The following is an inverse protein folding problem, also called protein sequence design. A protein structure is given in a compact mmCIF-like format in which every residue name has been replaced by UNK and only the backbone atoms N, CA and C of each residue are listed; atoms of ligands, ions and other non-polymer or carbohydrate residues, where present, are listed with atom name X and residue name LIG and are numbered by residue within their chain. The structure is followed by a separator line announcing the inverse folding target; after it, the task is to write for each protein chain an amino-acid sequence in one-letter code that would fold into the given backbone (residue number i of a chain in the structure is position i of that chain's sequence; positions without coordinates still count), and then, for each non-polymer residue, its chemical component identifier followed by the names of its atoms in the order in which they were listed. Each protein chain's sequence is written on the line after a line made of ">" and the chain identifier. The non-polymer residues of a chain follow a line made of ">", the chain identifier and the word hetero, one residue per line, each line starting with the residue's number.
data_IF_339731540752
#
_entry.id   IF_339731540752
#
_cell.length_a   1.000
_cell.length_b   1.000
_cell.length_c   1.000
_cell.angle_alpha   90.00
_cell.angle_beta   90.00
_cell.angle_gamma   90.00
#
_symmetry.space_group_name_H-M   'P 1'
#
loop_
_entity.id
_entity.type
_entity.pdbx_description
1 polymer ?
#
# COMPACT_ATOMS: atom_id res chain seq x y z
N UNK A 1 37.35 -36.05 -52.68
CA UNK A 1 36.55 -34.93 -52.30
C UNK A 1 35.54 -35.32 -50.97
N UNK A 2 36.02 -34.25 -49.53
CA UNK A 2 35.05 -34.18 -48.55
C UNK A 2 34.24 -33.51 -48.48
N UNK A 3 33.10 -33.83 -48.45
CA UNK A 3 31.78 -32.29 -48.26
C UNK A 3 31.59 -31.88 -47.01
N UNK A 4 30.86 -30.70 -47.49
CA UNK A 4 30.38 -29.76 -47.02
C UNK A 4 30.51 -29.49 -45.32
N UNK A 5 30.89 -28.56 -44.53
CA UNK A 5 30.27 -27.89 -43.35
C UNK A 5 28.87 -28.43 -43.49
N UNK A 6 28.46 -28.28 -41.91
CA UNK A 6 27.03 -27.40 -41.52
C UNK A 6 27.27 -27.22 -40.20
N UNK A 7 26.77 -25.99 -40.02
CA UNK A 7 27.07 -24.81 -38.89
C UNK A 7 25.66 -25.33 -37.85
N UNK A 8 26.28 -24.81 -36.21
CA UNK A 8 25.14 -24.06 -35.51
C UNK A 8 24.06 -24.65 -34.94
N UNK A 9 24.53 -25.05 -33.51
CA UNK A 9 23.27 -25.23 -32.31
C UNK A 9 24.01 -24.82 -31.59
N UNK A 10 23.96 -23.06 -31.29
CA UNK A 10 24.03 -22.70 -30.29
C UNK A 10 22.80 -22.81 -29.48
N UNK A 11 22.67 -23.23 -28.59
CA UNK A 11 21.11 -23.08 -27.71
C UNK A 11 21.46 -21.87 -26.90
N UNK A 12 20.61 -21.17 -27.28
CA UNK A 12 20.34 -19.57 -26.35
C UNK A 12 19.38 -20.06 -25.41
N UNK A 13 19.40 -20.56 -23.74
CA UNK A 13 18.84 -20.69 -23.11
C UNK A 13 18.28 -19.10 -22.36
N UNK A 14 17.32 -18.94 -23.45
CA UNK A 14 15.78 -17.31 -22.57
C UNK A 14 15.79 -17.98 -21.38
N UNK A 15 16.79 -17.75 -20.44
CA UNK A 15 16.15 -17.30 -18.93
C UNK A 15 14.61 -16.66 -18.76
N UNK A 16 13.41 -16.55 -19.00
CA UNK A 16 12.51 -15.31 -18.72
C UNK A 16 12.78 -15.55 -17.53
N UNK A 17 12.98 -14.27 -17.18
CA UNK A 17 13.39 -13.73 -15.97
C UNK A 17 11.68 -13.20 -15.49
N UNK A 18 11.05 -14.13 -15.02
CA UNK A 18 9.30 -13.55 -14.24
C UNK A 18 9.75 -12.43 -13.27
N UNK A 19 9.29 -11.33 -13.94
CA UNK A 19 9.35 -10.38 -12.75
C UNK A 19 8.76 -10.53 -11.20
N UNK A 20 9.60 -11.18 -10.39
CA UNK A 20 9.04 -11.59 -9.47
C UNK A 20 7.94 -10.46 -8.38
N UNK A 21 6.74 -11.29 -8.72
CA UNK A 21 5.51 -10.36 -8.04
C UNK A 21 5.54 -10.60 -6.81
N UNK A 22 6.71 -9.81 -6.13
CA UNK A 22 6.44 -9.72 -4.50
C UNK A 22 5.13 -9.13 -4.21
N UNK A 23 4.14 -10.09 -3.12
CA UNK A 23 3.38 -8.66 -1.95
C UNK A 23 3.92 -7.15 -1.38
N UNK A 24 3.37 -6.63 -2.04
CA UNK A 24 3.59 -5.53 -1.83
C UNK A 24 3.10 -4.86 -0.34
N UNK A 25 4.48 -5.00 0.53
CA UNK A 25 4.16 -4.88 2.51
C UNK A 25 4.54 -3.49 2.90
N UNK A 26 3.74 -2.14 2.96
CA UNK A 26 4.20 -1.49 3.35
C UNK A 26 3.99 -1.01 4.92
N UNK A 27 4.99 -0.44 5.12
CA UNK A 27 5.29 -0.39 6.75
C UNK A 27 5.43 0.78 7.03
N UNK A 28 5.01 1.77 7.97
CA UNK A 28 4.90 2.89 8.67
C UNK A 28 4.99 2.93 9.78
N UNK A 29 5.71 3.93 10.62
CA UNK A 29 5.14 4.52 11.94
C UNK A 29 4.04 5.19 11.93
N UNK A 30 3.05 5.05 13.34
CA UNK A 30 2.37 5.34 12.93
C UNK A 30 1.97 6.89 13.23
N UNK A 31 3.69 7.25 14.33
CA UNK A 31 3.84 9.16 14.00
C UNK A 31 3.93 9.44 13.06
N UNK A 32 4.09 9.16 11.58
CA UNK A 32 3.98 9.82 10.38
C UNK A 32 2.63 10.21 10.10
N UNK A 33 1.93 8.35 10.17
CA UNK A 33 0.58 8.20 9.49
C UNK A 33 -0.12 9.68 10.21
N UNK A 34 -0.15 9.71 11.54
CA UNK A 34 -0.93 10.74 12.56
C UNK A 34 -0.45 12.28 12.13
N UNK A 35 0.79 12.29 11.71
CA UNK A 35 0.84 13.80 11.50
C UNK A 35 0.19 14.03 10.38
N UNK A 36 0.06 13.02 9.32
CA UNK A 36 0.04 12.86 8.13
C UNK A 36 -1.92 13.92 8.37
N UNK A 37 -2.53 12.72 9.01
CA UNK A 37 -3.79 12.22 8.78
C UNK A 37 -4.43 13.70 9.88
N UNK A 38 -3.86 14.43 10.99
CA UNK A 38 -4.40 15.44 12.05
C UNK A 38 -4.38 16.78 11.11
N UNK A 39 -3.73 17.41 10.06
CA UNK A 39 -4.08 18.59 9.14
C UNK A 39 -5.03 18.97 9.24
N UNK A 40 -5.91 18.32 8.57
CA UNK A 40 -7.11 18.32 8.60
C UNK A 40 -8.31 18.35 9.54
N UNK A 41 -7.75 17.90 10.80
CA UNK A 41 -8.40 17.57 12.01
C UNK A 41 -8.71 18.42 12.64
N UNK A 42 -8.43 20.41 12.42
CA UNK A 42 -8.23 21.05 13.51
C UNK A 42 -9.56 22.02 13.00
N UNK A 43 -10.35 22.75 14.03
CA UNK A 43 -11.04 23.40 14.61
C UNK A 43 -11.69 24.48 12.55
N UNK A 44 -12.71 24.43 12.19
CA UNK A 44 -12.90 25.03 10.86
C UNK A 44 -12.77 24.05 9.64
N UNK A 45 -12.33 23.13 9.87
CA UNK A 45 -12.20 22.00 8.94
C UNK A 45 -13.36 20.56 9.00
N UNK A 46 -14.42 20.79 10.02
CA UNK A 46 -15.26 19.73 10.10
C UNK A 46 -15.94 18.56 9.27
N UNK A 47 -16.01 19.37 8.43
CA UNK A 47 -16.43 18.26 6.91
C UNK A 47 -15.43 17.94 5.87
N UNK A 48 -14.20 17.99 6.02
CA UNK A 48 -12.92 17.28 5.35
C UNK A 48 -12.16 16.86 6.53
N UNK A 49 -11.68 15.81 5.78
CA UNK A 49 -10.31 14.60 6.17
C UNK A 49 -9.72 14.55 5.10
N UNK A 50 -8.63 13.85 5.98
CA UNK A 50 -7.10 13.13 5.18
C UNK A 50 -7.41 11.81 5.27
N UNK A 51 -7.96 10.94 4.07
CA UNK A 51 -7.54 9.41 4.29
C UNK A 51 -6.49 9.34 3.16
N UNK A 52 -5.94 7.86 3.53
CA UNK A 52 -5.15 6.81 3.05
C UNK A 52 -5.63 6.22 2.48
N UNK A 53 -4.98 6.19 1.15
CA UNK A 53 -5.59 4.61 0.14
C UNK A 53 -3.98 4.66 -0.70
N UNK A 54 -4.46 3.12 -1.38
CA UNK A 54 -3.82 2.56 -2.35
C UNK A 54 -4.26 2.72 -3.55
N UNK A 55 -3.34 3.02 -4.92
CA UNK A 55 -3.84 3.21 -6.17
C UNK A 55 -2.69 2.60 -7.13
N UNK A 56 -3.86 1.57 -7.64
CA UNK A 56 -2.78 1.20 -8.82
C UNK A 56 -2.03 2.02 -9.88
N UNK A 57 -0.62 1.87 -10.10
CA UNK A 57 0.35 2.69 -10.30
C UNK A 57 0.14 2.65 -11.97
N UNK A 58 -0.66 1.90 -12.54
CA UNK A 58 -1.13 1.87 -14.21
C UNK A 58 -2.72 2.56 -14.47
N UNK A 59 -3.47 1.93 -13.93
CA UNK A 59 -4.89 2.10 -13.79
C UNK A 59 -5.46 3.25 -13.23
N UNK A 60 -4.90 4.04 -11.89
CA UNK A 60 -4.99 4.84 -11.47
C UNK A 60 -6.83 4.42 -10.18
N UNK A 61 -7.09 3.25 -10.17
CA UNK A 61 -7.58 2.66 -9.34
C UNK A 61 -7.34 2.34 -7.95
N UNK A 62 -8.26 2.36 -7.20
CA UNK A 62 -7.94 2.04 -5.98
C UNK A 62 -7.70 0.31 -5.31
N UNK A 63 -6.72 -0.11 -5.63
CA UNK A 63 -6.02 -1.38 -4.77
C UNK A 63 -6.80 -1.70 -3.80
N UNK A 64 -7.22 -3.25 -3.62
CA UNK A 64 -7.37 -3.86 -2.06
C UNK A 64 -6.18 -3.63 -1.41
N UNK A 65 -6.91 -3.79 -0.04
CA UNK A 65 -6.15 -3.85 0.53
C UNK A 65 -6.70 -5.40 1.38
N UNK A 66 -5.47 -6.11 1.29
CA UNK A 66 -5.75 -7.56 1.87
C UNK A 66 -5.27 -7.63 3.37
N UNK A 67 -4.62 -6.53 3.68
CA UNK A 67 -4.56 -7.25 5.03
C UNK A 67 -4.34 -5.86 5.62
N UNK A 68 -4.54 -5.12 7.17
CA UNK A 68 -3.78 -4.13 7.77
C UNK A 68 -3.45 -4.33 8.86
N UNK A 69 -2.33 -3.61 9.78
CA UNK A 69 -2.60 -3.83 11.12
C UNK A 69 -1.54 -3.55 11.99
N UNK A 70 -1.81 -2.75 13.00
CA UNK A 70 -0.56 -2.80 13.86
C UNK A 70 -0.13 -3.41 14.82
N UNK A 71 1.19 -3.25 15.41
CA UNK A 71 2.05 -3.63 16.30
C UNK A 71 3.48 -3.22 16.98
N UNK A 72 2.92 -3.24 17.82
CA UNK A 72 4.43 -3.31 19.21
C UNK A 72 4.26 -3.90 20.30
N UNK A 73 6.04 -4.44 20.12
CA UNK A 73 6.04 -5.37 21.28
C UNK A 73 5.39 -6.86 20.92
N UNK A 74 4.28 -7.18 22.30
CA UNK A 74 3.32 -8.16 22.76
C UNK A 74 2.05 -7.86 21.97
N UNK A 75 1.81 -6.63 21.39
CA UNK A 75 0.47 -6.00 20.93
C UNK A 75 0.40 -6.43 19.71
N UNK A 76 -0.61 -6.70 18.99
CA UNK A 76 -1.12 -7.12 17.73
C UNK A 76 -2.97 -6.33 17.37
N UNK A 77 -3.27 -5.79 16.48
CA UNK A 77 -4.08 -5.53 16.17
C UNK A 77 -4.75 -5.06 14.37
N UNK A 78 -5.66 -5.86 13.90
CA UNK A 78 -6.06 -5.97 12.84
C UNK A 78 -6.55 -5.10 13.03
N UNK A 79 -6.87 -4.19 11.35
CA UNK A 79 -7.79 -2.99 10.95
C UNK A 79 -8.31 -3.81 9.96
N UNK A 80 -10.39 -3.74 10.26
CA UNK A 80 -11.07 -3.78 9.57
C UNK A 80 -11.25 -3.09 7.82
N UNK A 81 -10.68 -3.07 7.18
CA UNK A 81 -11.17 -2.45 5.92
C UNK A 81 -12.21 -2.22 5.02
N UNK A 82 -12.85 -1.15 5.78
CA UNK A 82 -14.03 -0.48 4.61
C UNK A 82 -14.38 -1.00 3.09
N UNK A 83 -15.63 -0.60 2.91
CA UNK A 83 -15.73 -0.97 1.30
C UNK A 83 -15.25 0.25 0.48
N UNK A 84 -15.11 1.35 1.35
CA UNK A 84 -14.29 2.25 0.81
C UNK A 84 -12.84 2.29 0.37
N UNK A 85 -11.77 1.21 0.60
CA UNK A 85 -10.74 0.98 0.69
C UNK A 85 -9.89 1.84 1.38
N UNK A 86 -10.42 2.61 2.01
CA UNK A 86 -9.35 3.60 2.81
C UNK A 86 -8.72 2.69 4.11
N UNK A 87 -7.53 3.13 4.24
CA UNK A 87 -6.76 2.44 5.44
C UNK A 87 -7.46 3.26 6.94
N UNK A 88 -8.12 2.70 7.47
CA UNK A 88 -8.72 3.43 8.85
C UNK A 88 -7.90 3.47 10.27
N UNK A 89 -6.82 4.57 9.76
CA UNK A 89 -6.28 4.70 11.12
C UNK A 89 -6.43 5.76 11.98
N UNK A 90 -6.65 5.10 12.81
CA UNK A 90 -7.36 6.76 14.12
C UNK A 90 -6.47 7.59 14.11
N UNK A 91 -7.01 8.87 14.67
CA UNK A 91 -6.41 10.41 14.83
C UNK A 91 -6.20 10.05 16.61
N UNK A 92 -5.56 9.63 16.82
CA UNK A 92 -4.46 9.21 18.68
C UNK A 92 -3.79 9.16 19.14
N UNK A 93 -3.84 9.86 20.18
CA UNK A 93 -2.47 10.93 20.84
C UNK A 93 -1.30 9.61 21.47
N UNK A 94 -2.27 8.59 22.31
CA UNK A 94 -1.52 7.53 22.76
C UNK A 94 -1.10 6.83 21.70
N UNK A 95 -2.00 6.84 20.93
CA UNK A 95 -1.10 5.52 19.82
C UNK A 95 0.28 6.55 19.02
N UNK A 96 0.33 7.77 19.10
CA UNK A 96 0.99 8.61 19.17
C UNK A 96 2.69 8.59 19.38
N UNK A 97 2.06 8.42 20.90
CA UNK A 97 3.19 8.35 21.74
C UNK A 97 3.80 7.15 21.76
N UNK A 98 2.96 6.06 21.85
CA UNK A 98 3.54 4.81 21.67
C UNK A 98 3.94 4.16 20.18
N UNK A 99 3.62 4.57 19.47
CA UNK A 99 4.29 4.53 17.89
C UNK A 99 4.70 3.94 17.07
N UNK A 100 3.56 2.89 16.92
CA UNK A 100 3.24 1.24 16.58
C UNK A 100 3.50 1.57 15.18
N UNK A 101 4.20 0.34 15.17
CA UNK A 101 4.57 -0.23 13.37
C UNK A 101 3.40 -0.13 12.52
N UNK A 102 2.96 0.01 11.57
CA UNK A 102 1.48 -0.10 11.27
C UNK A 102 2.06 -1.03 9.44
N UNK A 103 1.45 -1.80 9.20
CA UNK A 103 1.91 -2.41 8.20
C UNK A 103 0.60 -2.37 7.32
N UNK A 104 0.44 -2.66 5.71
CA UNK A 104 -0.31 -2.86 4.69
C UNK A 104 -0.05 -4.25 3.41
N UNK A 105 -0.32 -5.02 3.42
CA UNK A 105 -0.33 -5.63 2.32
C UNK A 105 -1.31 -5.38 1.09
N UNK A 106 -0.66 -5.17 0.12
CA UNK A 106 -1.41 -5.18 -1.05
C UNK A 106 -1.34 -6.08 -1.97
N UNK A 107 -2.26 -5.94 -2.92
CA UNK A 107 -2.08 -7.92 -4.35
C UNK A 107 -0.57 -7.61 -4.42
N UNK A 108 -0.07 -9.42 -4.84
CA UNK A 108 1.34 -9.41 -5.19
C UNK A 108 1.40 -8.73 -7.05
N UNK A 109 0.23 -9.18 -7.49
CA UNK A 109 0.59 -8.95 -8.98
C UNK A 109 0.24 -7.52 -9.14
N UNK A 110 0.38 -6.49 -8.54
CA UNK A 110 -0.19 -5.16 -8.74
C UNK A 110 0.92 -4.37 -8.00
N UNK A 111 1.22 -3.05 -8.72
CA UNK A 111 2.26 -2.05 -7.92
C UNK A 111 0.79 -1.35 -7.53
N UNK A 112 0.89 -0.66 -5.67
CA UNK A 112 0.24 0.05 -5.75
C UNK A 112 0.58 0.90 -4.73
N UNK A 113 0.76 2.26 -5.28
CA UNK A 113 1.31 3.48 -4.62
C UNK A 113 0.31 3.43 -3.56
N UNK A 114 1.53 3.87 -2.62
CA UNK A 114 0.29 5.01 -1.09
C UNK A 114 0.04 6.31 -2.10
N UNK A 115 -1.27 6.56 -1.23
CA UNK A 115 -2.20 7.83 -1.47
C UNK A 115 -2.64 8.97 -0.37
N UNK A 116 -2.44 9.77 -0.45
CA UNK A 116 -2.75 10.78 0.37
C UNK A 116 -4.22 11.93 0.05
N UNK A 117 -5.25 11.57 0.35
CA UNK A 117 -6.70 12.23 -0.51
C UNK A 117 -7.15 12.96 0.79
N UNK A 118 -7.44 14.87 0.35
CA UNK A 118 -8.22 15.20 0.67
C UNK A 118 -9.85 14.66 0.27
N UNK A 119 -10.47 14.46 1.76
CA UNK A 119 -12.02 13.69 1.21
C UNK A 119 -13.02 14.90 2.14
N UNK A 120 -14.41 15.05 1.44
CA UNK A 120 -15.39 15.28 3.05
C UNK A 120 -15.62 13.72 3.64
N UNK A 121 -16.10 14.24 4.86
CA UNK A 121 -16.39 13.15 5.90
C UNK A 121 -18.05 12.32 5.41
N UNK A 122 -18.11 13.30 5.31
CA UNK A 122 -19.80 13.30 4.65
C UNK A 122 -19.91 13.13 2.71
N UNK A 123 -20.73 12.39 2.21
CA UNK A 123 -21.08 12.00 1.03
C UNK A 123 -21.89 13.88 0.34
N UNK A 124 -21.46 14.59 -0.82
CA UNK A 124 -22.16 15.62 -1.14
C UNK A 124 -23.53 15.25 -1.68
N UNK A 125 -24.58 16.15 -0.56
CA UNK A 125 -25.79 16.74 -1.02
C UNK A 125 -26.16 16.59 -2.61
#
# INVERSE_FOLDING_TARGET
>A
MKKLSLSLLGSAVLVLASPATHAQEYMFTYSKLYTQLKNNAKEGHDDVKVGVFFVDADTKQLCEIEKAWMEKEEHYEEFVIPASKELPIPIDKNLKSANPLVFVQTPKDTRCDYSLVVMTKEPLQ
#
